data_IF_592631169616
#
_entry.id   IF_592631169616
#
_cell.length_a   1.000
_cell.length_b   1.000
_cell.length_c   1.000
_cell.angle_alpha   90.00
_cell.angle_beta   90.00
_cell.angle_gamma   90.00
#
_symmetry.space_group_name_H-M   'P 1'
#
loop_
_entity.id
_entity.type
_entity.pdbx_description
1 polymer ?
#
# COMPACT_ATOMS: atom_id res chain seq x y z
N UNK A 1 -6.87 -19.01 -2.57
CA UNK A 1 -5.80 -18.31 -1.37
C UNK A 1 -7.12 -16.92 -1.28
N UNK A 2 -8.00 -16.89 -0.78
CA UNK A 2 -8.99 -15.56 -0.18
C UNK A 2 -8.37 -14.99 0.64
N UNK A 3 -7.82 -13.99 0.33
CA UNK A 3 -7.33 -12.53 1.25
C UNK A 3 -9.26 -12.14 1.45
N UNK A 4 -9.58 -12.08 3.39
CA UNK A 4 -10.30 -11.89 3.39
C UNK A 4 -10.33 -10.18 2.58
N UNK A 5 -11.53 -9.41 2.38
CA UNK A 5 -11.14 -8.29 1.88
C UNK A 5 -11.19 -7.50 3.07
N UNK A 6 -10.40 -6.09 2.82
CA UNK A 6 -9.79 -5.31 4.37
C UNK A 6 -11.04 -4.81 4.74
N UNK A 7 -10.62 -5.14 6.31
CA UNK A 7 -12.21 -5.12 7.21
C UNK A 7 -12.95 -4.23 7.01
N UNK A 8 -12.64 -2.70 6.66
CA UNK A 8 -13.55 -1.52 6.63
C UNK A 8 -14.29 -1.76 5.04
N UNK A 9 -14.16 -2.15 4.28
CA UNK A 9 -14.69 -1.85 2.89
C UNK A 9 -15.33 -0.89 2.61
N UNK A 10 -15.04 0.27 3.06
CA UNK A 10 -15.35 1.38 2.64
C UNK A 10 -14.62 2.48 1.50
N UNK A 11 -14.90 3.06 0.24
CA UNK A 11 -14.41 3.60 -1.16
C UNK A 11 -15.36 4.56 -1.29
N UNK A 12 -15.12 5.73 -2.06
CA UNK A 12 -15.64 6.53 -2.52
C UNK A 12 -14.73 6.99 -3.85
N UNK A 13 -16.19 7.38 -4.89
CA UNK A 13 -16.02 7.55 -6.13
C UNK A 13 -16.81 8.69 -6.93
N UNK A 14 -16.21 9.89 -6.99
CA UNK A 14 -16.28 11.21 -7.46
C UNK A 14 -16.36 11.12 -8.92
N UNK A 15 -17.25 11.33 -9.78
CA UNK A 15 -18.23 11.57 -11.17
C UNK A 15 -18.59 12.46 -11.21
N UNK A 16 -17.94 13.63 -12.22
CA UNK A 16 -18.05 15.08 -12.25
C UNK A 16 -19.22 15.31 -13.58
N UNK A 17 -18.67 13.84 -14.65
CA UNK A 17 -19.63 14.07 -15.69
C UNK A 17 -20.76 12.97 -15.36
N UNK A 18 -22.08 13.80 -15.75
CA UNK A 18 -22.97 13.05 -15.36
C UNK A 18 -23.84 11.78 -15.72
N UNK A 19 -23.25 11.98 -17.13
CA UNK A 19 -23.56 10.47 -18.19
C UNK A 19 -22.64 9.79 -17.54
N UNK A 20 -21.26 9.57 -17.55
CA UNK A 20 -20.45 8.81 -16.68
C UNK A 20 -21.20 8.44 -15.47
N UNK A 21 -21.53 9.05 -14.28
CA UNK A 21 -22.06 9.04 -13.14
C UNK A 21 -23.00 8.20 -13.45
N UNK A 22 -23.81 8.36 -14.29
CA UNK A 22 -25.19 7.22 -14.23
C UNK A 22 -25.12 6.04 -14.96
N UNK A 23 -24.22 5.83 -15.59
CA UNK A 23 -23.57 4.45 -16.39
C UNK A 23 -22.89 3.34 -15.33
N UNK A 24 -22.26 4.19 -14.38
CA UNK A 24 -21.31 3.91 -13.30
C UNK A 24 -22.69 3.01 -12.30
N UNK A 25 -23.74 4.11 -11.87
CA UNK A 25 -25.01 3.56 -10.83
C UNK A 25 -25.33 2.42 -11.32
N UNK A 26 -25.91 2.07 -12.92
CA UNK A 26 -26.55 1.24 -13.30
C UNK A 26 -25.95 -0.35 -13.16
N UNK A 27 -24.23 0.32 -13.57
CA UNK A 27 -23.66 -0.95 -12.80
C UNK A 27 -23.16 -1.35 -11.74
N UNK A 28 -23.72 -0.56 -10.73
CA UNK A 28 -23.44 -0.81 -9.58
C UNK A 28 -25.11 -1.60 -8.93
N UNK A 29 -25.75 -1.05 -9.45
CA UNK A 29 -27.13 -1.65 -9.23
C UNK A 29 -27.17 -3.10 -9.39
N UNK A 30 -26.48 -3.26 -11.06
CA UNK A 30 -26.68 -4.62 -11.21
C UNK A 30 -25.96 -5.85 -10.82
N UNK A 31 -24.71 -5.14 -9.86
CA UNK A 31 -23.74 -6.17 -9.31
C UNK A 31 -24.31 -6.25 -7.91
N UNK A 32 -25.33 -5.35 -7.13
CA UNK A 32 -25.93 -5.27 -6.03
C UNK A 32 -24.74 -5.09 -5.02
N UNK A 33 -23.71 -3.93 -5.63
CA UNK A 33 -22.41 -3.61 -4.63
C UNK A 33 -22.41 -1.96 -4.34
N UNK A 34 -24.37 -1.61 -4.13
CA UNK A 34 -24.51 -0.59 -3.61
C UNK A 34 -24.27 0.00 -1.90
N UNK A 35 -24.41 -1.26 -1.35
CA UNK A 35 -23.99 -0.98 0.09
C UNK A 35 -22.46 -0.60 0.72
N UNK A 36 -22.35 -0.32 1.84
CA UNK A 36 -21.37 -0.37 2.41
C UNK A 36 -21.76 -0.51 3.85
N UNK A 37 -20.46 -1.01 4.75
CA UNK A 37 -20.81 -1.27 5.97
C UNK A 37 -20.94 -0.30 6.97
N UNK A 38 -22.07 -0.54 8.22
CA UNK A 38 -21.88 1.24 9.10
C UNK A 38 -20.81 1.35 9.78
N UNK A 39 -19.93 0.25 9.99
CA UNK A 39 -18.79 0.81 10.69
C UNK A 39 -17.51 1.24 9.32
N UNK A 40 -17.94 0.97 8.11
CA UNK A 40 -17.21 1.15 7.34
C UNK A 40 -17.33 2.57 7.10
N UNK A 41 -18.32 3.48 7.01
CA UNK A 41 -19.31 4.47 6.67
C UNK A 41 -18.60 5.65 8.09
N UNK A 42 -18.75 5.02 9.39
CA UNK A 42 -18.79 5.85 10.58
C UNK A 42 -16.95 5.96 10.47
N UNK A 43 -15.91 4.96 10.13
CA UNK A 43 -14.42 5.19 9.92
C UNK A 43 -13.99 5.55 9.30
N UNK A 44 -14.52 5.89 8.05
CA UNK A 44 -14.45 6.59 6.69
C UNK A 44 -14.64 8.34 7.31
N UNK A 45 -16.06 8.99 7.54
CA UNK A 45 -16.28 9.84 8.36
C UNK A 45 -15.37 10.51 9.40
N UNK A 46 -15.09 9.69 10.34
CA UNK A 46 -13.68 9.91 11.46
C UNK A 46 -12.42 9.93 10.81
N UNK A 47 -11.95 9.23 9.67
CA UNK A 47 -10.73 9.41 9.02
C UNK A 47 -10.47 10.56 8.78
N UNK A 48 -11.60 11.30 7.77
CA UNK A 48 -11.89 12.44 7.10
C UNK A 48 -11.94 13.87 7.46
N UNK A 49 -12.87 13.46 8.74
CA UNK A 49 -12.69 14.70 9.62
C UNK A 49 -11.28 14.96 10.84
N UNK A 50 -10.90 14.27 11.34
CA UNK A 50 -10.06 14.00 12.12
C UNK A 50 -8.85 13.18 12.11
N UNK A 51 -8.40 12.86 10.82
CA UNK A 51 -7.02 11.77 10.53
C UNK A 51 -5.91 12.78 10.33
N UNK A 52 -6.29 13.65 10.04
CA UNK A 52 -4.92 14.85 9.40
C UNK A 52 -3.75 15.03 10.13
N UNK A 53 -3.96 15.12 11.41
CA UNK A 53 -2.81 14.97 12.81
C UNK A 53 -2.33 13.93 12.26
N UNK A 54 -2.92 12.56 12.76
CA UNK A 54 -2.19 11.33 12.64
C UNK A 54 -1.24 11.01 11.34
N UNK A 55 -1.82 11.74 10.03
CA UNK A 55 -1.34 11.24 8.78
C UNK A 55 -0.31 11.71 8.46
N UNK A 56 -0.12 13.28 9.05
CA UNK A 56 1.43 13.78 8.75
C UNK A 56 2.60 13.39 9.84
N UNK A 57 2.15 12.80 10.73
CA UNK A 57 3.09 12.06 11.78
C UNK A 57 3.09 10.89 11.04
N UNK A 58 2.12 10.35 10.50
CA UNK A 58 2.51 8.98 9.93
C UNK A 58 3.76 9.17 8.25
N UNK A 59 3.52 10.02 8.14
CA UNK A 59 4.03 10.75 7.13
C UNK A 59 5.42 10.72 7.12
N UNK A 60 5.90 11.61 8.28
CA UNK A 60 7.05 11.90 8.77
C UNK A 60 7.66 10.24 9.27
N UNK A 61 7.26 9.49 9.62
CA UNK A 61 7.45 8.08 10.34
C UNK A 61 8.03 7.53 8.69
N UNK A 62 7.26 7.33 8.07
CA UNK A 62 7.54 6.80 7.02
C UNK A 62 8.74 7.39 5.66
N UNK A 63 8.51 8.72 6.08
CA UNK A 63 10.14 9.21 5.34
C UNK A 63 10.91 8.52 5.66
N UNK A 64 11.29 8.54 7.09
CA UNK A 64 12.19 8.44 7.89
C UNK A 64 12.73 6.97 7.43
N UNK A 65 11.74 5.92 8.26
CA UNK A 65 11.78 4.69 7.40
C UNK A 65 12.25 3.96 6.34
N UNK A 66 11.85 4.72 4.98
CA UNK A 66 12.82 4.48 3.61
C UNK A 66 13.92 5.14 3.60
N UNK A 67 14.11 6.23 3.89
CA UNK A 67 15.45 7.01 4.51
C UNK A 67 16.24 5.51 5.00
N UNK A 68 16.10 5.37 6.43
CA UNK A 68 16.88 4.59 6.84
C UNK A 68 17.18 3.00 6.22
N UNK A 69 15.98 2.64 5.30
CA UNK A 69 15.81 1.39 4.39
C UNK A 69 16.72 1.17 3.33
N UNK A 70 16.88 2.31 3.03
CA UNK A 70 17.65 3.10 1.35
C UNK A 70 19.08 2.75 1.74
N UNK A 71 19.65 3.23 3.05
CA UNK A 71 20.73 3.40 3.07
C UNK A 71 21.30 2.26 3.53
N UNK A 72 20.43 1.70 3.94
CA UNK A 72 21.11 0.38 4.84
C UNK A 72 21.44 -0.60 3.58
N UNK A 73 20.32 -0.71 2.48
CA UNK A 73 20.40 -1.48 1.58
C UNK A 73 21.24 -0.85 0.42
N UNK A 74 21.66 0.21 -0.19
CA UNK A 74 22.61 0.83 -0.93
C UNK A 74 23.63 0.36 -0.35
N UNK A 75 24.13 0.69 1.20
CA UNK A 75 25.36 0.47 1.36
C UNK A 75 25.84 -1.03 1.64
N UNK A 76 25.19 -1.95 1.70
CA UNK A 76 25.32 -3.44 2.02
C UNK A 76 25.48 -4.10 0.87
N UNK A 77 24.57 -3.98 -0.58
CA UNK A 77 25.59 -4.09 -1.81
C UNK A 77 25.41 -3.52 -2.93
N UNK A 78 25.99 -2.71 -3.39
CA UNK A 78 26.23 -1.86 -4.35
C UNK A 78 25.62 -1.94 -5.60
N UNK A 79 24.99 -3.70 -5.79
CA UNK A 79 24.40 -4.03 -6.87
C UNK A 79 22.84 -4.21 -6.73
N UNK A 80 22.54 -3.40 -5.49
CA UNK A 80 20.89 -3.15 -5.39
C UNK A 80 21.12 -2.05 -5.12
N UNK A 81 19.90 -1.26 -5.70
CA UNK A 81 19.26 -0.09 -5.77
C UNK A 81 18.14 -0.19 -5.16
N UNK A 82 17.72 0.94 -3.90
CA UNK A 82 16.35 1.39 -3.22
C UNK A 82 15.52 2.44 -4.52
N UNK A 83 14.98 2.42 -4.99
CA UNK A 83 14.26 3.64 -5.68
C UNK A 83 13.79 4.71 -4.84
N UNK A 84 14.20 5.86 -4.95
CA UNK A 84 13.56 6.95 -4.66
C UNK A 84 11.72 7.15 -4.82
N UNK A 85 11.15 7.07 -3.58
CA UNK A 85 9.86 7.16 -3.62
C UNK A 85 8.77 8.24 -2.94
N UNK A 86 8.10 9.06 -3.99
CA UNK A 86 7.32 9.94 -3.20
C UNK A 86 6.00 10.02 -2.53
N UNK A 87 5.26 8.67 -2.93
CA UNK A 87 4.42 8.55 -2.68
C UNK A 87 4.64 7.16 -2.35
N UNK A 88 3.31 6.35 -1.32
CA UNK A 88 3.30 5.09 -0.59
C UNK A 88 3.97 4.65 0.41
N UNK A 89 3.60 3.56 1.04
CA UNK A 89 4.78 2.96 2.58
C UNK A 89 5.33 1.74 1.98
N UNK A 90 5.74 1.40 0.58
CA UNK A 90 5.83 0.26 -0.25
C UNK A 90 7.18 0.99 -0.62
N UNK A 91 8.54 -0.09 -0.13
CA UNK A 91 9.86 0.04 -1.07
C UNK A 91 9.74 -0.31 -2.65
N UNK A 92 10.60 0.01 -3.49
CA UNK A 92 10.70 -0.28 -4.89
C UNK A 92 12.16 -0.58 -4.72
N UNK A 93 13.01 -1.69 -5.34
CA UNK A 93 14.34 -2.06 -5.07
C UNK A 93 14.50 -2.43 -7.01
N UNK A 94 15.76 -1.77 -7.18
CA UNK A 94 16.16 -2.92 -8.36
C UNK A 94 17.70 -3.47 -8.13
N UNK A 95 16.91 -4.92 -8.65
CA UNK A 95 17.82 -6.36 -8.33
C UNK A 95 18.56 -6.66 -9.49
N UNK A 96 18.52 -5.66 -10.97
CA UNK A 96 18.74 -6.22 -11.79
C UNK A 96 20.32 -6.73 -12.13
N UNK A 97 21.17 -6.00 -11.04
CA UNK A 97 22.46 -6.09 -10.68
C UNK A 97 23.09 -7.28 -10.50
N UNK A 98 22.02 -8.13 -9.45
CA UNK A 98 22.18 -9.52 -9.24
C UNK A 98 22.41 -10.56 -10.04
N UNK A 99 22.12 -10.23 -11.82
CA UNK A 99 21.83 -11.22 -12.46
C UNK A 99 21.06 -12.46 -12.23
N UNK A 100 20.21 -12.51 -11.08
CA UNK A 100 18.79 -13.05 -11.01
C UNK A 100 17.94 -13.32 -12.05
N UNK A 101 17.10 -14.51 -12.33
CA UNK A 101 15.72 -14.28 -12.68
C UNK A 101 14.36 -14.24 -11.44
N UNK A 102 13.53 -13.97 -11.69
CA UNK A 102 12.53 -13.65 -10.71
C UNK A 102 12.06 -14.83 -9.77
N UNK A 103 12.13 -16.15 -9.94
CA UNK A 103 12.34 -16.74 -9.37
C UNK A 103 13.12 -17.13 -8.28
N UNK A 104 14.04 -17.54 -8.82
CA UNK A 104 15.72 -17.29 -8.23
C UNK A 104 15.94 -16.25 -7.13
N UNK A 105 15.38 -15.12 -7.51
CA UNK A 105 15.77 -14.08 -6.32
C UNK A 105 14.00 -14.43 -5.46
N UNK A 106 13.22 -14.73 -5.40
CA UNK A 106 12.03 -14.98 -4.73
C UNK A 106 12.45 -16.85 -3.43
N UNK A 107 13.91 -16.69 -3.97
CA UNK A 107 13.94 -18.56 -3.39
C UNK A 107 14.44 -18.02 -1.78
N UNK A 108 14.39 -19.23 -1.32
CA UNK A 108 15.05 -19.44 0.38
C UNK A 108 16.19 -18.28 0.72
N UNK A 109 16.75 -17.67 0.21
CA UNK A 109 17.92 -16.92 0.57
C UNK A 109 17.80 -15.67 1.13
N UNK A 110 16.15 -14.69 0.35
CA UNK A 110 15.47 -13.92 0.91
C UNK A 110 14.50 -14.04 2.18
N UNK A 111 14.59 -15.43 2.20
CA UNK A 111 14.16 -15.79 3.58
C UNK A 111 14.39 -16.24 4.61
N UNK A 112 15.54 -16.31 4.83
CA UNK A 112 16.45 -16.58 5.72
C UNK A 112 17.20 -15.24 6.15
N UNK A 113 16.96 -13.94 5.94
CA UNK A 113 17.59 -12.97 6.38
C UNK A 113 16.66 -12.11 6.81
N UNK A 114 15.37 -12.10 7.79
CA UNK A 114 14.42 -11.61 8.46
C UNK A 114 14.97 -11.90 9.54
N UNK A 115 14.56 -10.60 10.59
CA UNK A 115 15.14 -10.33 11.49
C UNK A 115 14.64 -11.92 12.64
N UNK A 116 15.02 -12.60 13.81
CA UNK A 116 14.28 -13.10 14.37
C UNK A 116 13.87 -12.13 15.81
N UNK A 117 12.53 -12.14 15.40
CA UNK A 117 11.88 -11.30 16.32
C UNK A 117 11.76 -11.81 18.02
N UNK A 118 12.63 -11.36 18.58
CA UNK A 118 13.34 -12.00 19.94
C UNK A 118 12.10 -11.51 20.79
N UNK A 119 11.24 -12.30 21.67
CA UNK A 119 10.45 -12.73 22.37
C UNK A 119 10.28 -10.95 23.47
#
# INVERSE_FOLDING_TARGET
MYAPPPGLQSANVFVPNKRLREELRRQYERNVFELVNVLGMVAAEAAYAHGEPWLEDMLGYLRGNHAHFAEAINGADPRLKVLPTDSLYLAWMDCRGLGMDAVTLKGPRLARQGPEVRD
#
